data_IF_973884614144
#
_entry.id   IF_973884614144
#
_cell.length_a   1.000
_cell.length_b   1.000
_cell.length_c   1.000
_cell.angle_alpha   90.00
_cell.angle_beta   90.00
_cell.angle_gamma   90.00
#
_symmetry.space_group_name_H-M   'P 1'
#
loop_
_entity.id
_entity.type
_entity.pdbx_description
1 polymer ?
#
# COMPACT_ATOMS: atom_id res chain seq x y z
N UNK A 1 -26.37 -10.32 -14.14
CA UNK A 1 -25.97 -11.25 -14.14
C UNK A 1 -24.27 -11.39 -14.45
N UNK A 2 -24.18 -11.04 -16.04
CA UNK A 2 -22.96 -10.90 -17.07
C UNK A 2 -22.58 -9.50 -16.30
N UNK A 3 -23.04 -8.15 -16.81
CA UNK A 3 -22.99 -6.82 -15.99
C UNK A 3 -22.35 -7.22 -14.36
N UNK A 4 -22.91 -7.49 -13.82
CA UNK A 4 -22.33 -6.93 -12.14
C UNK A 4 -21.28 -7.97 -12.00
N UNK A 5 -20.89 -9.17 -12.96
CA UNK A 5 -19.38 -10.22 -13.09
C UNK A 5 -18.16 -9.13 -14.07
N UNK A 6 -18.55 -8.36 -15.30
CA UNK A 6 -17.90 -7.30 -15.27
C UNK A 6 -17.31 -6.10 -14.72
N UNK A 7 -18.14 -6.21 -14.05
CA UNK A 7 -17.78 -4.47 -12.82
C UNK A 7 -17.07 -5.08 -11.55
N UNK A 8 -17.33 -6.44 -11.29
CA UNK A 8 -16.57 -6.96 -10.26
C UNK A 8 -15.05 -7.01 -10.65
N UNK A 9 -14.48 -7.39 -12.06
CA UNK A 9 -13.59 -7.79 -12.22
C UNK A 9 -12.79 -6.34 -12.95
N UNK A 10 -13.18 -5.37 -12.74
CA UNK A 10 -12.44 -4.52 -12.73
C UNK A 10 -11.98 -3.81 -11.50
N UNK A 11 -12.21 -4.22 -10.08
CA UNK A 11 -11.36 -4.68 -8.55
C UNK A 11 -10.46 -5.45 -9.10
N UNK A 12 -10.49 -6.70 -9.80
CA UNK A 12 -9.76 -7.43 -9.83
C UNK A 12 -8.62 -7.06 -10.35
N UNK A 13 -8.74 -6.40 -11.69
CA UNK A 13 -7.52 -6.21 -12.52
C UNK A 13 -7.29 -4.93 -12.10
N UNK A 14 -7.25 -3.93 -11.36
CA UNK A 14 -7.07 -3.10 -11.04
C UNK A 14 -6.24 -2.91 -9.44
N UNK A 15 -6.66 -4.47 -8.64
CA UNK A 15 -5.97 -4.75 -7.75
C UNK A 15 -4.44 -5.69 -7.85
N UNK A 16 -4.56 -6.10 -9.09
CA UNK A 16 -3.20 -6.56 -9.80
C UNK A 16 -2.35 -5.61 -9.83
N UNK A 17 -2.82 -5.11 -11.15
CA UNK A 17 -1.87 -3.76 -11.65
C UNK A 17 -1.55 -2.62 -10.52
N UNK A 18 -1.86 -2.70 -9.53
CA UNK A 18 -1.38 -2.13 -8.39
C UNK A 18 -0.45 -2.93 -7.32
N UNK A 19 -0.77 -3.57 -6.57
CA UNK A 19 -0.04 -4.70 -5.76
C UNK A 19 1.01 -5.46 -6.85
N UNK A 20 1.21 -5.42 -8.14
CA UNK A 20 2.75 -6.12 -8.49
C UNK A 20 3.50 -5.04 -8.33
N UNK A 21 3.32 -3.88 -8.75
CA UNK A 21 4.61 -3.20 -9.03
C UNK A 21 4.83 -2.69 -7.21
N UNK A 22 3.72 -2.80 -6.07
CA UNK A 22 4.48 -3.52 -4.61
C UNK A 22 5.03 -4.62 -4.37
N UNK A 23 5.54 -5.28 -5.50
CA UNK A 23 6.10 -6.54 -5.21
C UNK A 23 5.02 -7.69 -4.36
N UNK A 24 3.89 -7.87 -4.24
CA UNK A 24 2.85 -8.50 -3.96
C UNK A 24 2.74 -10.20 -4.95
N UNK A 25 2.61 -10.97 -4.84
CA UNK A 25 2.50 -11.86 -5.30
C UNK A 25 1.08 -12.61 -4.94
N UNK A 26 0.36 -12.90 -6.00
CA UNK A 26 -0.92 -13.99 -5.64
C UNK A 26 -0.45 -15.67 -4.79
N UNK A 27 -1.37 -16.62 -4.13
CA UNK A 27 -1.74 -17.22 -3.47
C UNK A 27 -2.78 -18.04 -4.10
N UNK A 28 -2.54 -19.45 -4.68
CA UNK A 28 -3.34 -20.20 -4.67
C UNK A 28 -4.34 -19.90 -5.88
N UNK A 29 -5.86 -20.17 -6.13
CA UNK A 29 -7.11 -20.13 -6.81
C UNK A 29 -7.89 -18.68 -6.84
N UNK A 30 -7.92 -17.82 -7.27
CA UNK A 30 -9.02 -16.73 -7.33
C UNK A 30 -10.93 -17.16 -7.26
N UNK A 31 -11.39 -16.63 -6.40
CA UNK A 31 -12.66 -16.70 -6.39
C UNK A 31 -13.22 -18.27 -5.83
N UNK A 32 -12.76 -18.47 -4.54
CA UNK A 32 -12.93 -19.90 -4.25
C UNK A 32 -13.74 -19.54 -2.51
N UNK A 33 -15.14 -20.50 -2.40
CA UNK A 33 -15.38 -20.88 -1.47
C UNK A 33 -15.16 -21.95 -1.02
N UNK A 34 -14.82 -21.54 0.62
CA UNK A 34 -14.12 -22.69 1.51
C UNK A 34 -15.39 -22.45 2.94
N UNK A 35 -14.55 -23.68 3.11
CA UNK A 35 -16.34 -23.61 5.13
C UNK A 35 -15.85 -22.79 5.85
N UNK A 36 -16.70 -22.65 6.55
CA UNK A 36 -16.66 -21.92 7.86
C UNK A 36 -16.30 -22.45 8.62
N UNK A 37 -15.40 -22.47 9.85
CA UNK A 37 -14.97 -23.13 10.61
C UNK A 37 -15.59 -23.03 12.21
N UNK A 38 -16.76 -21.70 12.35
CA UNK A 38 -17.48 -21.26 13.07
C UNK A 38 -18.96 -20.67 12.65
N UNK A 39 -19.68 -21.91 12.02
CA UNK A 39 -20.67 -21.65 11.28
C UNK A 39 -21.90 -21.00 12.69
N UNK A 40 -21.96 -21.25 13.52
CA UNK A 40 -22.87 -21.30 14.52
C UNK A 40 -23.02 -19.68 15.01
N UNK A 41 -21.22 -19.05 15.41
CA UNK A 41 -20.95 -18.24 15.58
C UNK A 41 -21.58 -16.75 14.08
N UNK A 42 -20.86 -17.26 13.56
CA UNK A 42 -21.08 -16.31 12.25
C UNK A 42 -22.46 -16.21 10.74
N UNK A 43 -23.54 -17.59 11.13
CA UNK A 43 -24.11 -18.02 10.78
C UNK A 43 -24.51 -17.73 9.24
N UNK A 44 -22.81 -18.24 8.70
CA UNK A 44 -22.64 -18.73 7.49
C UNK A 44 -22.15 -20.12 7.44
N UNK A 45 -22.56 -21.26 6.32
CA UNK A 45 -21.73 -22.24 6.10
C UNK A 45 -20.28 -21.94 5.27
N UNK A 46 -20.00 -20.86 4.43
CA UNK A 46 -19.00 -20.74 3.35
C UNK A 46 -18.56 -19.33 3.83
N UNK A 47 -17.09 -19.53 3.32
CA UNK A 47 -16.59 -17.85 3.31
C UNK A 47 -16.06 -17.81 1.96
N UNK A 48 -16.00 -16.52 1.31
CA UNK A 48 -15.88 -16.23 -0.29
C UNK A 48 -14.44 -15.81 -0.30
N UNK A 49 -13.88 -16.16 -1.06
CA UNK A 49 -11.84 -15.15 -1.12
C UNK A 49 -12.05 -14.67 -2.85
N UNK A 50 -11.90 -13.99 -2.90
CA UNK A 50 -11.56 -13.51 -4.34
C UNK A 50 -10.22 -13.09 -4.64
N UNK A 51 -9.08 -12.85 -3.45
CA UNK A 51 -7.90 -12.88 -4.06
C UNK A 51 -7.14 -13.62 -2.64
N UNK A 52 -6.47 -14.27 -2.39
CA UNK A 52 -4.81 -14.21 -1.82
C UNK A 52 -3.78 -13.26 -1.65
N UNK A 53 -2.90 -12.14 -1.64
CA UNK A 53 -2.20 -11.90 -1.77
C UNK A 53 -0.97 -11.96 -1.17
N UNK A 54 -0.01 -11.90 -1.03
CA UNK A 54 1.37 -12.19 -0.43
C UNK A 54 2.78 -11.71 -0.28
N UNK A 55 3.24 -11.00 0.72
CA UNK A 55 5.09 -10.63 0.96
C UNK A 55 5.69 -11.19 2.07
N UNK A 56 6.58 -10.97 2.49
CA UNK A 56 7.40 -11.27 3.06
C UNK A 56 7.46 -10.40 4.19
N UNK A 57 7.31 -10.51 5.26
CA UNK A 57 7.25 -9.45 6.29
C UNK A 57 9.28 -8.84 6.69
N UNK A 58 9.10 -7.67 6.61
CA UNK A 58 10.50 -7.30 6.97
C UNK A 58 10.87 -7.37 8.28
N UNK A 59 10.12 -7.85 9.29
CA UNK A 59 10.46 -7.51 11.00
C UNK A 59 10.14 -9.07 11.75
N UNK A 60 9.90 -10.05 11.01
CA UNK A 60 9.48 -11.22 11.20
C UNK A 60 10.07 -12.24 9.95
N UNK A 61 9.87 -13.75 10.39
CA UNK A 61 10.71 -14.54 9.66
C UNK A 61 9.10 -15.00 8.81
N UNK A 62 7.44 -14.38 9.03
CA UNK A 62 6.45 -14.62 8.37
C UNK A 62 5.70 -14.25 7.25
N UNK A 63 5.65 -15.53 6.52
CA UNK A 63 5.24 -14.36 5.24
C UNK A 63 3.54 -13.90 5.73
N UNK A 64 3.18 -12.62 5.07
CA UNK A 64 2.28 -11.93 5.27
C UNK A 64 1.08 -12.62 4.21
N UNK A 65 0.26 -13.23 4.64
CA UNK A 65 -1.42 -13.70 3.76
C UNK A 65 -2.22 -12.55 3.30
N UNK A 66 -2.72 -12.16 2.55
CA UNK A 66 -3.40 -11.28 2.58
C UNK A 66 -4.76 -11.39 2.29
N UNK A 67 -6.21 -12.18 2.83
CA UNK A 67 -7.07 -11.94 2.54
C UNK A 67 -8.05 -10.79 2.32
N UNK A 68 -8.23 -10.93 0.08
CA UNK A 68 -8.73 -10.07 -0.17
C UNK A 68 -10.21 -10.10 -0.35
N UNK A 69 -11.43 -9.08 0.16
CA UNK A 69 -12.50 -8.90 -0.38
C UNK A 69 -12.16 -7.91 -0.72
N UNK A 70 -12.79 -7.59 -2.81
CA UNK A 70 -12.52 -6.55 -3.78
C UNK A 70 -13.99 -6.11 -4.08
N UNK A 71 -14.25 -5.08 -4.03
CA UNK A 71 -15.45 -4.22 -3.68
C UNK A 71 -15.48 -3.29 -4.90
N UNK A 72 -16.51 -3.23 -6.09
CA UNK A 72 -16.21 -2.54 -7.06
C UNK A 72 -17.56 -1.77 -7.08
N UNK A 73 -17.67 -0.28 -6.17
CA UNK A 73 -19.31 0.31 -5.93
C UNK A 73 -19.32 1.27 -6.86
N UNK A 74 -20.88 1.61 -7.59
CA UNK A 74 -20.94 2.55 -8.10
C UNK A 74 -21.35 4.22 -6.37
N UNK A 75 -20.90 5.18 -6.61
CA UNK A 75 -21.09 6.13 -5.58
C UNK A 75 -22.50 5.72 -4.40
N UNK A 76 -23.26 5.59 -4.95
CA UNK A 76 -24.42 5.15 -4.20
C UNK A 76 -24.76 3.95 -2.87
N UNK A 77 -23.88 2.91 -3.74
CA UNK A 77 -23.89 1.76 -2.68
C UNK A 77 -22.20 1.94 -2.41
N UNK A 78 -21.37 2.55 -2.10
CA UNK A 78 -20.92 3.23 -0.87
C UNK A 78 -21.07 3.84 0.76
N UNK A 79 -22.15 2.85 1.14
CA UNK A 79 -22.26 3.94 2.84
C UNK A 79 -21.79 3.02 3.95
N UNK A 80 -22.07 3.71 5.06
CA UNK A 80 -21.76 3.26 6.40
C UNK A 80 -22.22 1.68 6.24
N UNK A 81 -23.53 1.20 6.00
CA UNK A 81 -23.82 0.39 6.16
C UNK A 81 -22.90 -0.61 5.56
N UNK A 82 -23.08 -0.70 4.15
CA UNK A 82 -22.12 -1.73 3.37
C UNK A 82 -20.77 -1.75 3.74
N UNK A 83 -19.65 -0.67 4.17
CA UNK A 83 -18.47 -0.89 4.64
C UNK A 83 -18.44 -1.59 5.94
N UNK A 84 -19.76 -1.50 7.01
CA UNK A 84 -19.58 -2.23 8.20
C UNK A 84 -19.65 -3.68 7.79
N UNK A 85 -20.80 -3.82 7.29
CA UNK A 85 -21.50 -5.56 6.24
C UNK A 85 -19.86 -6.10 5.72
N UNK A 86 -19.28 -5.26 4.85
CA UNK A 86 -18.10 -5.85 4.19
C UNK A 86 -16.81 -6.36 5.18
N UNK A 87 -16.48 -5.30 6.07
CA UNK A 87 -15.46 -5.06 6.87
C UNK A 87 -15.50 -6.03 7.69
N UNK A 88 -16.90 -6.21 8.95
CA UNK A 88 -17.48 -7.28 9.63
C UNK A 88 -17.50 -9.20 8.97
N UNK A 89 -17.92 -9.28 7.90
CA UNK A 89 -17.90 -10.43 6.65
C UNK A 89 -16.32 -10.56 6.36
N UNK A 90 -15.31 -10.01 6.32
CA UNK A 90 -13.83 -10.13 6.32
C UNK A 90 -13.00 -10.61 7.73
N UNK A 91 -13.81 -9.73 8.39
CA UNK A 91 -12.80 -10.23 9.77
C UNK A 91 -13.62 -11.64 9.98
N UNK A 92 -14.76 -12.36 9.74
CA UNK A 92 -15.22 -13.62 9.94
C UNK A 92 -14.09 -14.57 9.07
N UNK A 93 -13.97 -13.98 8.11
CA UNK A 93 -12.91 -14.66 7.03
C UNK A 93 -11.47 -15.20 7.73
N UNK A 94 -10.59 -13.72 7.98
CA UNK A 94 -9.49 -13.76 8.11
C UNK A 94 -9.37 -14.68 9.83
N UNK A 95 -10.33 -14.51 10.73
CA UNK A 95 -10.34 -15.33 11.87
C UNK A 95 -11.11 -16.97 11.40
N UNK A 96 -11.50 -17.39 11.00
CA UNK A 96 -11.61 -19.10 9.86
C UNK A 96 -10.45 -18.98 9.07
N UNK A 97 -9.62 -18.41 8.40
CA UNK A 97 -8.29 -19.00 7.36
C UNK A 97 -7.37 -19.12 8.35
N UNK A 98 -6.81 -18.67 9.90
CA UNK A 98 -6.18 -19.29 10.50
C UNK A 98 -5.65 -20.43 11.03
N UNK A 99 -7.19 -21.36 11.30
CA UNK A 99 -7.44 -22.49 11.50
C UNK A 99 -7.98 -23.30 11.08
N UNK A 100 -8.56 -22.62 9.64
CA UNK A 100 -8.61 -23.80 8.34
C UNK A 100 -7.84 -24.84 7.70
N UNK A 101 -7.82 -25.75 7.84
CA UNK A 101 -6.88 -27.02 6.72
C UNK A 101 -7.15 -26.38 5.55
N UNK A 102 -8.26 -26.20 4.78
CA UNK A 102 -8.60 -26.15 3.97
C UNK A 102 -8.07 -24.81 3.06
N UNK A 103 -8.09 -23.64 3.92
CA UNK A 103 -7.48 -22.23 3.32
C UNK A 103 -6.18 -22.51 3.19
N UNK A 104 -5.72 -23.08 4.31
CA UNK A 104 -3.83 -23.39 4.40
C UNK A 104 -3.64 -23.93 3.13
N UNK A 105 -4.55 -25.20 2.61
CA UNK A 105 -4.14 -25.96 1.77
C UNK A 105 -3.93 -25.32 0.48
N UNK A 106 -4.94 -24.37 0.35
CA UNK A 106 -4.96 -23.69 -0.86
C UNK A 106 -4.46 -22.03 -0.95
N UNK A 107 -3.58 -21.92 0.07
CA UNK A 107 -2.85 -20.71 -0.04
C UNK A 107 -1.68 -20.72 0.60
N UNK A 108 -1.17 -21.33 1.28
CA UNK A 108 0.04 -21.44 2.39
C UNK A 108 0.97 -22.52 1.73
N UNK A 109 2.11 -22.13 1.56
CA UNK A 109 3.02 -23.23 1.29
C UNK A 109 3.34 -23.91 2.38
N UNK A 110 3.83 -24.98 1.69
CA UNK A 110 4.46 -25.95 3.29
C UNK A 110 5.51 -25.99 4.15
N UNK A 111 6.29 -24.90 3.75
CA UNK A 111 7.37 -24.58 4.80
C UNK A 111 7.41 -23.41 5.17
N UNK A 112 6.33 -22.35 5.20
CA UNK A 112 5.99 -21.17 5.24
C UNK A 112 5.38 -20.59 6.79
N UNK A 113 5.71 -19.71 7.80
CA UNK A 113 5.05 -19.24 8.24
C UNK A 113 4.04 -18.28 8.17
N UNK A 114 2.80 -18.71 8.18
CA UNK A 114 1.81 -17.69 7.45
C UNK A 114 1.22 -16.78 8.55
N UNK A 115 1.67 -15.42 8.62
CA UNK A 115 0.26 -14.53 9.07
C UNK A 115 -0.68 -13.97 8.22
N UNK A 116 -1.99 -14.17 8.90
CA UNK A 116 -3.38 -13.63 8.02
C UNK A 116 -3.40 -12.76 8.22
N UNK A 117 -4.24 -11.64 7.33
CA UNK A 117 -4.37 -10.05 7.68
C UNK A 117 -5.77 -10.38 6.25
N UNK A 118 -6.80 -9.03 6.93
CA UNK A 118 -7.47 -9.12 5.89
C UNK A 118 -7.22 -7.44 4.84
N UNK A 119 -7.40 -8.06 3.49
CA UNK A 119 -7.99 -6.60 2.78
C UNK A 119 -9.21 -6.27 2.26
N UNK A 120 -10.21 -5.16 2.40
CA UNK A 120 -11.14 -4.61 2.07
C UNK A 120 -10.67 -3.26 1.15
N UNK A 121 -10.43 -4.13 -0.19
CA UNK A 121 -10.16 -3.08 -1.35
C UNK A 121 -11.73 -2.14 -2.12
N UNK A 122 -11.75 -1.18 -1.63
CA UNK A 122 -13.05 -0.76 -2.60
C UNK A 122 -13.14 0.66 -3.09
N UNK A 123 -13.44 0.03 -4.49
CA UNK A 123 -12.67 0.66 -5.95
C UNK A 123 -14.43 1.45 -6.25
N UNK A 124 -14.08 2.86 -6.50
CA UNK A 124 -15.11 3.55 -7.27
C UNK A 124 -15.17 3.39 -8.51
N UNK A 125 -15.99 2.49 -9.27
CA UNK A 125 -15.95 2.55 -10.92
C UNK A 125 -16.42 3.65 -11.33
N UNK A 126 -17.25 3.94 -10.99
CA UNK A 126 -17.98 5.17 -11.49
C UNK A 126 -17.75 6.39 -11.38
N UNK A 127 -16.26 6.53 -10.66
CA UNK A 127 -15.46 7.98 -10.30
C UNK A 127 -16.17 8.74 -9.58
N UNK A 128 -17.55 8.98 -9.04
CA UNK A 128 -18.26 9.64 -8.48
C UNK A 128 -18.37 10.34 -7.20
N UNK A 129 -17.81 9.31 -6.34
CA UNK A 129 -17.54 9.37 -5.11
C UNK A 129 -16.75 10.55 -4.88
N UNK A 130 -17.13 11.35 -3.75
CA UNK A 130 -16.73 12.60 -3.15
C UNK A 130 -16.67 13.27 -1.54
N UNK A 131 -16.96 11.70 -0.94
CA UNK A 131 -17.28 12.36 0.20
C UNK A 131 -16.12 11.55 1.10
N UNK A 132 -15.53 12.36 2.24
CA UNK A 132 -14.91 11.88 3.64
C UNK A 132 -15.11 9.83 3.43
N UNK A 133 -14.07 9.05 3.20
CA UNK A 133 -14.45 7.51 3.05
C UNK A 133 -14.24 7.15 4.88
N UNK A 134 -13.25 7.75 5.57
CA UNK A 134 -13.23 7.61 6.82
C UNK A 134 -14.21 7.85 8.16
N UNK A 135 -15.32 8.86 7.69
CA UNK A 135 -16.18 9.08 8.16
C UNK A 135 -17.59 7.59 7.82
N UNK A 136 -17.26 7.13 6.85
CA UNK A 136 -17.89 5.58 6.56
C UNK A 136 -17.69 4.83 7.92
N UNK A 137 -16.19 4.36 7.84
CA UNK A 137 -15.75 3.95 8.83
C UNK A 137 -15.94 3.97 10.36
N UNK A 138 -16.05 4.95 10.88
CA UNK A 138 -16.47 5.22 12.21
C UNK A 138 -17.14 4.62 12.81
N UNK A 139 -18.33 4.09 12.63
CA UNK A 139 -19.32 3.50 13.63
C UNK A 139 -18.61 1.94 13.39
N UNK A 140 -17.65 1.50 12.87
CA UNK A 140 -16.70 0.10 12.80
C UNK A 140 -16.14 0.28 14.40
N UNK A 141 -16.55 -0.73 14.85
CA UNK A 141 -15.95 -1.06 16.55
C UNK A 141 -15.33 -2.20 16.56
N UNK A 142 -14.02 -1.96 16.98
CA UNK A 142 -12.83 -3.14 17.09
C UNK A 142 -13.22 -4.26 17.75
N UNK A 143 -14.23 -4.40 19.10
CA UNK A 143 -14.50 -5.28 19.44
C UNK A 143 -15.92 -5.89 18.71
N UNK A 144 -16.27 -5.62 17.56
CA UNK A 144 -17.30 -6.16 17.00
C UNK A 144 -16.60 -6.86 15.44
N UNK A 145 -15.33 -6.91 15.35
CA UNK A 145 -14.83 -7.20 14.39
C UNK A 145 -14.35 -8.85 14.74
N UNK A 146 -14.33 -8.93 16.33
CA UNK A 146 -13.63 -10.09 16.47
C UNK A 146 -12.05 -10.95 15.79
N UNK A 147 -11.38 -10.22 15.89
CA UNK A 147 -10.37 -10.38 15.34
C UNK A 147 -9.56 -11.52 16.54
N UNK A 148 -8.70 -12.41 16.14
CA UNK A 148 -7.13 -12.53 16.85
C UNK A 148 -6.24 -11.64 17.09
N UNK A 149 -5.22 -11.50 18.43
CA UNK A 149 -4.97 -10.67 18.73
C UNK A 149 -3.78 -10.68 17.79
N UNK A 150 -3.01 -11.05 16.72
CA UNK A 150 -1.92 -11.26 15.62
C UNK A 150 -2.71 -10.85 14.32
N UNK A 151 -3.84 -10.72 14.43
CA UNK A 151 -4.72 -10.45 12.65
C UNK A 151 -5.28 -9.28 12.97
N UNK A 152 -4.95 -8.75 11.19
CA UNK A 152 -5.52 -7.20 11.48
C UNK A 152 -6.23 -6.68 9.86
N UNK A 153 -7.18 -6.11 10.14
CA UNK A 153 -7.95 -5.68 8.89
C UNK A 153 -7.43 -4.43 8.58
N UNK A 154 -7.42 -4.43 7.29
CA UNK A 154 -7.17 -2.78 6.73
C UNK A 154 -8.10 -2.91 5.51
N UNK A 155 -8.73 -1.45 5.57
CA UNK A 155 -9.70 -0.84 4.80
C UNK A 155 -8.86 0.19 3.39
N UNK A 156 -9.06 -0.43 2.42
CA UNK A 156 -8.86 1.15 1.14
C UNK A 156 -9.66 1.38 0.81
N UNK A 157 -10.20 2.93 0.78
CA UNK A 157 -10.98 3.39 0.29
C UNK A 157 -10.46 3.97 -1.18
N UNK A 158 -11.52 4.52 -1.82
CA UNK A 158 -11.09 4.93 -3.01
C UNK A 158 -10.43 5.99 -3.44
N UNK A 159 -9.76 6.96 -2.55
CA UNK A 159 -8.91 7.77 -2.73
C UNK A 159 -7.67 7.37 -2.17
N UNK A 160 -7.25 6.17 -1.48
CA UNK A 160 -6.49 5.49 -1.11
C UNK A 160 -6.09 4.38 -2.42
N UNK A 161 -6.36 3.87 -3.14
CA UNK A 161 -6.86 2.87 -3.99
C UNK A 161 -6.49 4.26 -5.54
N UNK A 162 -7.40 4.95 -5.58
CA UNK A 162 -6.45 6.27 -6.81
C UNK A 162 -4.65 6.53 -6.26
N UNK A 163 -4.95 6.77 -5.08
CA UNK A 163 -3.32 7.28 -4.87
C UNK A 163 -2.20 6.31 -5.23
N UNK A 164 -2.53 5.14 -4.46
CA UNK A 164 -1.74 3.78 -4.93
C UNK A 164 -1.16 3.58 -6.78
N UNK A 165 -2.42 3.50 -7.41
CA UNK A 165 -2.69 3.39 -8.69
C UNK A 165 -1.94 4.40 -9.42
N UNK A 166 -2.16 5.98 -8.76
CA UNK A 166 -0.97 6.67 -9.41
C UNK A 166 0.41 6.45 -9.03
N UNK A 167 0.61 5.70 -7.77
CA UNK A 167 2.29 5.39 -7.48
C UNK A 167 2.93 4.72 -8.23
N UNK A 168 1.84 3.39 -8.30
CA UNK A 168 1.82 2.19 -9.65
C UNK A 168 2.24 2.77 -10.74
N UNK A 169 1.47 3.87 -11.25
CA UNK A 169 1.72 3.90 -12.27
C UNK A 169 3.05 4.71 -12.56
N UNK A 170 3.80 6.22 -11.63
CA UNK A 170 4.94 6.26 -11.90
C UNK A 170 5.77 5.36 -11.84
N UNK A 171 5.75 4.68 -11.14
CA UNK A 171 7.05 3.69 -10.53
C UNK A 171 7.15 2.97 -12.18
N UNK A 172 6.41 2.59 -12.72
CA UNK A 172 6.65 2.17 -14.57
C UNK A 172 6.88 3.37 -15.17
N UNK A 173 6.30 4.27 -15.24
CA UNK A 173 6.76 5.90 -15.78
C UNK A 173 8.17 6.17 -15.43
N UNK A 174 8.87 6.15 -14.38
CA UNK A 174 10.08 6.47 -13.64
C UNK A 174 10.89 4.98 -14.74
N UNK A 175 10.85 3.89 -14.37
CA UNK A 175 11.81 2.76 -15.30
C UNK A 175 12.12 2.92 -16.43
N UNK A 176 10.45 3.24 -17.24
CA UNK A 176 10.45 3.66 -18.85
C UNK A 176 11.37 4.97 -18.83
N UNK A 177 11.50 5.67 -18.32
CA UNK A 177 12.27 7.07 -18.63
C UNK A 177 13.95 6.33 -18.17
N UNK A 178 14.22 5.53 -17.57
CA UNK A 178 15.38 4.95 -17.16
C UNK A 178 15.67 6.21 -15.80
N UNK A 179 15.14 5.97 -15.20
CA UNK A 179 15.10 6.96 -13.41
C UNK A 179 15.04 5.96 -12.29
N UNK A 180 14.96 4.92 -12.76
CA UNK A 180 14.56 3.79 -12.14
C UNK A 180 15.29 2.87 -12.37
N UNK A 181 16.28 2.18 -11.62
CA UNK A 181 16.87 0.76 -12.40
C UNK A 181 15.36 -0.41 -12.64
N UNK A 182 15.97 -1.77 -13.22
CA UNK A 182 15.09 -2.80 -13.35
C UNK A 182 14.62 -2.99 -11.59
N UNK A 183 13.59 -4.07 -11.65
CA UNK A 183 12.82 -4.13 -10.86
C UNK A 183 13.80 -4.47 -9.72
N UNK A 184 14.71 -6.04 -10.18
CA UNK A 184 15.41 -6.57 -8.86
C UNK A 184 16.79 -5.58 -8.38
N UNK A 185 16.58 -4.36 -8.91
CA UNK A 185 17.51 -3.04 -7.99
C UNK A 185 16.73 -2.41 -7.67
N UNK A 186 15.59 -2.69 -7.04
CA UNK A 186 14.43 -1.17 -6.37
C UNK A 186 13.67 -2.60 -4.89
N UNK A 187 13.60 -1.91 -4.25
CA UNK A 187 12.89 -2.37 -2.70
C UNK A 187 12.27 -1.37 -1.88
N UNK A 188 11.17 -1.70 -1.34
CA UNK A 188 10.93 -0.94 -0.11
C UNK A 188 11.82 -0.94 1.40
N UNK A 189 11.61 0.37 1.14
CA UNK A 189 13.40 0.73 2.82
C UNK A 189 12.32 0.40 4.01
N UNK A 190 12.53 0.13 4.67
CA UNK A 190 11.86 -0.48 6.27
C UNK A 190 12.96 0.33 7.30
N UNK A 191 12.67 1.17 7.77
CA UNK A 191 13.60 1.39 9.08
C UNK A 191 14.02 0.42 10.17
N UNK A 192 15.40 0.53 10.59
CA UNK A 192 15.13 -0.55 12.03
C UNK A 192 14.46 0.04 13.18
N UNK A 193 13.84 -0.58 13.49
CA UNK A 193 13.00 -0.82 15.01
C UNK A 193 13.82 -0.74 16.41
N UNK A 194 14.02 0.31 17.08
CA UNK A 194 14.96 -0.04 18.58
C UNK A 194 14.83 -1.33 19.34
N UNK A 195 13.79 -2.56 19.10
CA UNK A 195 13.68 -3.58 19.58
C UNK A 195 13.67 -4.84 18.50
N UNK A 196 13.14 -4.59 17.04
CA UNK A 196 12.84 -5.30 16.68
C UNK A 196 14.23 -5.30 15.22
N UNK A 197 14.56 -6.35 15.27
CA UNK A 197 15.30 -6.04 13.69
C UNK A 197 14.51 -6.25 12.34
N UNK A 198 15.29 -5.91 11.70
CA UNK A 198 15.09 -6.32 10.06
C UNK A 198 15.19 -7.65 10.03
N UNK A 199 14.97 -8.41 9.88
CA UNK A 199 15.28 -9.88 10.16
C UNK A 199 15.31 -10.53 8.62
N UNK A 200 14.24 -9.84 7.64
CA UNK A 200 14.65 -10.53 6.27
C UNK A 200 15.22 -9.46 5.12
N UNK A 201 16.90 -9.38 5.39
CA UNK A 201 16.97 -8.21 4.57
C UNK A 201 17.11 -8.03 2.90
N UNK A 202 16.92 -9.72 2.49
CA UNK A 202 17.29 -10.06 1.25
C UNK A 202 15.75 -10.30 0.64
N UNK A 203 14.67 -10.92 1.26
CA UNK A 203 13.48 -11.62 0.85
C UNK A 203 12.38 -10.60 1.29
N UNK A 204 12.55 -9.28 2.48
CA UNK A 204 11.33 -8.55 2.22
C UNK A 204 11.69 -7.15 1.73
N UNK A 205 11.36 -7.68 0.34
CA UNK A 205 11.20 -6.31 -0.75
C UNK A 205 10.28 -5.73 -1.25
N UNK A 206 9.06 -6.18 -0.59
CA UNK A 206 7.75 -5.71 -1.38
C UNK A 206 7.10 -4.45 -0.17
N UNK A 207 6.10 -3.82 -0.57
CA UNK A 207 5.74 -3.02 0.26
C UNK A 207 4.84 -3.81 1.45
N UNK A 208 4.64 -3.28 2.83
CA UNK A 208 3.66 -4.00 3.74
C UNK A 208 2.36 -3.46 3.94
N UNK A 209 1.42 -3.84 4.18
CA UNK A 209 -0.01 -3.38 4.42
C UNK A 209 -0.02 -1.40 5.26
N UNK A 210 0.88 -1.38 6.50
CA UNK A 210 1.14 -0.63 7.11
C UNK A 210 1.75 0.89 5.83
N UNK A 211 2.96 0.01 5.24
CA UNK A 211 3.85 1.34 4.68
C UNK A 211 2.80 1.80 3.55
N UNK A 212 1.56 1.08 2.99
CA UNK A 212 0.63 1.63 1.77
C UNK A 212 -0.36 2.16 2.50
N UNK A 213 -0.70 2.11 3.95
CA UNK A 213 -1.52 2.94 4.89
C UNK A 213 -1.02 4.09 5.15
N UNK A 214 0.28 4.28 5.28
CA UNK A 214 0.81 4.99 6.07
C UNK A 214 1.17 6.63 4.66
N UNK A 215 1.12 7.84 5.51
CA UNK A 215 1.60 8.90 4.76
C UNK A 215 2.53 8.62 3.45
N UNK A 216 3.33 8.53 3.54
CA UNK A 216 4.56 8.23 2.36
C UNK A 216 5.01 6.27 2.53
N UNK A 217 5.36 6.54 0.93
CA UNK A 217 5.72 5.00 0.42
C UNK A 217 7.19 5.44 0.00
N UNK A 218 8.23 4.69 0.74
CA UNK A 218 9.81 4.48 0.44
C UNK A 218 10.20 3.68 -0.40
N UNK A 219 10.47 3.95 -1.30
CA UNK A 219 11.28 2.94 -2.50
C UNK A 219 12.66 3.39 -2.58
N UNK A 220 13.38 2.47 -2.67
CA UNK A 220 14.99 2.77 -2.52
C UNK A 220 15.13 2.08 -3.67
N UNK A 221 16.59 2.18 -4.45
CA UNK A 221 17.14 1.94 -5.64
C UNK A 221 18.50 1.67 -6.11
N UNK A 222 19.25 0.52 -6.38
CA UNK A 222 20.76 0.80 -6.38
C UNK A 222 20.99 0.07 -7.70
N UNK A 223 21.13 0.76 -8.71
CA UNK A 223 21.77 0.35 -9.92
C UNK A 223 23.71 0.16 -9.78
N UNK A 224 23.39 -1.14 -10.35
CA UNK A 224 25.12 -1.97 -10.22
C UNK A 224 25.32 -1.54 -11.93
N UNK A 225 24.55 -1.18 -12.40
CA UNK A 225 25.21 -0.89 -14.13
C UNK A 225 25.63 0.64 -13.77
N UNK A 226 25.25 1.32 -13.28
CA UNK A 226 25.28 3.02 -13.00
C UNK A 226 26.34 3.17 -11.77
N UNK A 227 25.95 3.03 -10.82
CA UNK A 227 26.29 3.25 -9.16
C UNK A 227 25.40 3.94 -9.11
N UNK A 228 24.20 3.99 -9.15
CA UNK A 228 23.64 4.93 -9.25
C UNK A 228 22.76 4.60 -7.99
N UNK A 229 22.84 5.36 -6.23
CA UNK A 229 21.91 4.90 -5.35
C UNK A 229 21.06 5.69 -4.85
N UNK A 230 19.62 5.81 -4.81
CA UNK A 230 18.54 6.83 -4.13
C UNK A 230 17.58 6.18 -3.63
N UNK A 231 16.33 7.02 -3.08
CA UNK A 231 15.07 6.88 -2.86
C UNK A 231 14.32 7.77 -3.18
N UNK A 232 13.35 7.29 -3.14
CA UNK A 232 11.57 7.67 -3.84
C UNK A 232 10.54 8.01 -2.80
N UNK A 233 10.47 9.09 -2.41
CA UNK A 233 9.92 9.03 -1.23
C UNK A 233 8.51 9.18 -1.76
N UNK A 234 7.29 8.96 -2.30
CA UNK A 234 5.72 9.42 -2.10
C UNK A 234 5.04 9.38 -1.02
N UNK A 235 4.86 10.63 -0.66
CA UNK A 235 4.12 11.42 0.44
C UNK A 235 2.90 12.07 -0.18
N UNK A 236 2.09 11.59 0.71
CA UNK A 236 0.49 11.05 -0.21
C UNK A 236 -0.09 12.59 0.42
N UNK A 237 0.01 13.01 1.45
CA UNK A 237 -0.65 14.37 2.10
C UNK A 237 -0.12 15.59 1.60
N UNK A 238 -0.84 16.50 1.67
CA UNK A 238 -0.68 17.74 1.25
C UNK A 238 0.47 18.31 1.88
N UNK A 239 1.61 19.19 1.68
CA UNK A 239 2.58 19.25 2.34
C UNK A 239 2.32 20.38 3.07
N UNK A 240 3.14 20.15 4.57
CA UNK A 240 3.58 21.21 5.41
C UNK A 240 4.43 21.66 5.73
N UNK A 241 4.73 22.47 6.10
CA UNK A 241 6.40 22.68 6.64
C UNK A 241 6.69 21.98 7.88
N UNK A 242 5.90 21.56 8.99
CA UNK A 242 6.17 20.77 9.77
C UNK A 242 6.31 19.28 9.55
N UNK A 243 5.31 18.88 8.31
CA UNK A 243 5.26 17.62 8.01
C UNK A 243 6.30 17.26 7.59
N UNK A 244 7.02 18.33 6.32
CA UNK A 244 8.17 18.00 5.66
C UNK A 244 9.53 18.39 7.13
N UNK A 245 9.64 18.85 7.87
CA UNK A 245 10.71 18.91 9.14
C UNK A 245 10.78 17.89 9.15
N UNK A 246 9.46 16.97 9.78
CA UNK A 246 9.31 15.44 10.44
C UNK A 246 9.50 14.98 9.39
N UNK A 247 9.49 14.72 8.04
CA UNK A 247 9.74 14.33 6.84
C UNK A 247 11.68 14.23 7.18
N UNK A 248 12.21 15.26 6.82
CA UNK A 248 13.73 15.81 7.34
C UNK A 248 14.35 14.65 8.48
N UNK A 249 13.42 15.20 9.39
CA UNK A 249 14.20 14.49 10.96
C UNK A 249 14.18 12.56 10.37
N UNK A 250 13.21 12.24 9.72
CA UNK A 250 13.37 10.89 9.58
C UNK A 250 14.26 10.09 8.67
N UNK A 251 14.44 11.10 7.64
CA UNK A 251 15.72 10.91 6.71
C UNK A 251 16.64 11.28 7.39
N UNK A 252 17.50 11.90 7.97
CA UNK A 252 18.60 11.60 9.07
C UNK A 252 18.56 10.66 9.66
N UNK A 253 17.29 10.51 10.87
CA UNK A 253 17.25 9.23 11.88
C UNK A 253 17.64 8.35 11.16
N UNK A 254 17.62 7.75 10.06
CA UNK A 254 17.27 6.37 9.33
C UNK A 254 18.73 6.42 8.40
N UNK A 255 19.81 7.93 8.31
CA UNK A 255 20.79 7.74 6.87
C UNK A 255 20.39 7.41 5.98
N UNK A 256 19.61 8.28 5.84
CA UNK A 256 19.03 8.18 4.42
C UNK A 256 19.19 9.61 3.87
N UNK A 257 20.24 10.68 4.18
CA UNK A 257 20.97 11.70 3.46
C UNK A 257 22.00 11.22 4.26
N UNK A 258 22.75 10.48 2.74
CA UNK A 258 24.51 10.72 2.87
C UNK A 258 24.67 11.04 1.61
N UNK A 259 26.19 11.66 1.01
CA UNK A 259 26.37 11.96 -0.13
C UNK A 259 26.04 10.96 -1.23
N UNK A 260 26.25 9.66 -1.32
CA UNK A 260 25.94 8.67 -2.03
C UNK A 260 24.42 8.49 -2.47
N UNK A 261 23.52 8.55 -1.89
CA UNK A 261 22.29 8.70 -1.84
C UNK A 261 21.41 9.82 -2.17
N UNK A 262 20.93 9.73 -3.75
CA UNK A 262 19.92 10.85 -4.69
C UNK A 262 18.23 10.34 -3.68
N UNK A 263 17.76 11.80 -2.88
CA UNK A 263 16.84 12.08 -2.58
C UNK A 263 15.99 12.59 -3.04
N UNK A 264 14.71 11.98 -3.89
CA UNK A 264 13.45 12.80 -4.42
C UNK A 264 12.17 12.37 -3.62
N UNK A 265 11.78 13.40 -3.19
CA UNK A 265 10.14 13.48 -2.85
C UNK A 265 9.31 13.35 -4.18
N UNK A 266 8.03 12.74 -4.30
CA UNK A 266 7.14 12.96 -4.63
C UNK A 266 5.83 13.20 -4.65
N UNK A 267 4.97 14.19 -4.93
CA UNK A 267 3.86 14.47 -3.72
C UNK A 267 2.74 14.88 -5.28
N UNK A 268 1.59 14.78 -4.47
CA UNK A 268 0.64 14.85 -5.63
C UNK A 268 0.46 16.47 -6.16
N UNK A 269 0.24 15.66 -7.70
CA UNK A 269 0.28 16.95 -8.39
C UNK A 269 -0.59 18.59 -7.97
N UNK A 270 -1.67 18.40 -7.15
CA UNK A 270 -2.26 19.29 -6.47
C UNK A 270 -1.44 20.05 -5.51
N UNK A 271 -0.55 19.67 -5.12
CA UNK A 271 -0.17 20.31 -3.96
C UNK A 271 1.25 21.61 -4.89
N UNK A 272 0.47 22.53 -5.39
CA UNK A 272 1.49 23.26 -5.65
C UNK A 272 2.92 24.12 -5.36
N UNK A 273 2.64 24.50 -4.10
CA UNK A 273 2.98 25.17 -3.43
C UNK A 273 4.69 23.84 -2.78
N UNK A 274 4.18 22.59 -3.02
CA UNK A 274 5.52 22.03 -2.07
C UNK A 274 6.69 21.90 -2.20
N UNK A 275 6.73 22.66 -3.41
CA UNK A 275 8.59 22.96 -3.53
C UNK A 275 9.08 24.40 -2.64
N UNK A 276 7.78 25.18 -2.45
CA UNK A 276 8.09 26.15 -1.53
C UNK A 276 8.74 25.94 -0.26
N UNK A 277 7.28 24.87 0.37
CA UNK A 277 7.11 24.64 1.43
C UNK A 277 8.28 23.91 1.78
N UNK A 278 8.44 23.04 1.03
CA UNK A 278 10.00 22.06 1.08
C UNK A 278 11.37 22.77 1.20
N UNK A 279 11.50 24.20 0.84
CA UNK A 279 12.60 25.06 1.04
C UNK A 279 12.44 25.99 2.55
N UNK A 280 10.70 26.24 3.02
CA UNK A 280 11.10 26.80 3.84
C UNK A 280 11.23 25.72 5.15
N UNK A 281 10.89 24.37 4.72
CA UNK A 281 10.93 23.50 5.70
C UNK A 281 12.84 22.82 5.96
N UNK A 282 13.53 22.95 4.66
CA UNK A 282 14.49 22.90 4.72
C UNK A 282 15.45 23.74 5.48
N UNK A 283 15.08 25.18 5.13
CA UNK A 283 15.62 26.44 5.88
C UNK A 283 15.57 26.42 7.73
N UNK A 284 14.24 26.30 8.10
CA UNK A 284 14.11 26.34 9.33
C UNK A 284 14.79 24.79 10.27
N UNK A 285 14.86 23.77 9.30
CA UNK A 285 15.27 22.56 9.87
C UNK A 285 16.74 22.85 10.60
N UNK A 286 17.61 23.59 8.98
CA UNK A 286 18.98 23.76 9.37
C UNK A 286 19.38 24.78 10.54
N UNK A 287 18.18 25.90 10.82
CA UNK A 287 18.49 26.84 11.72
C UNK A 287 18.11 25.83 13.23
N UNK A 288 17.87 25.51 13.39
CA UNK A 288 16.83 24.47 14.81
C UNK A 288 18.02 23.66 14.86
N UNK A 289 19.06 22.85 14.01
CA UNK A 289 20.14 22.02 14.34
C UNK A 289 21.12 22.86 14.87
N UNK A 290 21.80 22.59 16.53
CA UNK A 290 22.80 23.04 17.24
C UNK A 290 24.30 23.08 16.34
N UNK A 291 24.97 23.88 15.70
CA UNK A 291 25.73 23.74 15.61
C UNK A 291 25.93 23.57 13.95
N UNK A 292 25.16 24.02 13.12
CA UNK A 292 24.62 23.67 11.76
C UNK A 292 24.89 24.92 11.22
N UNK A 293 25.20 25.58 10.54
CA UNK A 293 25.14 26.60 9.92
C UNK A 293 24.57 26.34 8.32
N UNK A 294 24.49 27.44 6.92
CA UNK A 294 24.08 27.33 6.06
C UNK A 294 25.45 26.62 4.88
N UNK A 295 26.27 26.34 5.71
CA UNK A 295 27.65 25.61 5.10
C UNK A 295 27.89 24.76 5.42
N UNK A 296 27.14 23.78 6.44
CA UNK A 296 27.40 22.69 6.93
C UNK A 296 27.13 21.58 6.08
N UNK A 297 27.82 20.26 6.44
CA UNK A 297 27.84 18.94 5.20
C UNK A 297 26.53 18.37 5.16
N UNK A 298 25.89 19.03 6.48
CA UNK A 298 24.15 18.54 6.63
C UNK A 298 23.38 19.65 5.56
N UNK A 299 23.29 21.00 5.59
CA UNK A 299 22.85 21.37 4.55
C UNK A 299 22.79 21.68 3.37
N UNK A 300 24.36 21.06 2.95
CA UNK A 300 24.81 20.84 1.73
C UNK A 300 23.84 19.75 1.37
N UNK A 301 24.01 18.04 1.73
CA UNK A 301 22.58 17.34 1.57
C UNK A 301 21.48 17.41 1.41
N UNK A 302 20.99 18.40 2.38
CA UNK A 302 19.66 18.80 2.37
C UNK A 302 19.34 19.42 1.33
N UNK A 303 19.95 20.46 0.92
CA UNK A 303 19.90 20.98 -0.42
C UNK A 303 19.52 20.47 -1.90
N UNK A 304 20.12 18.91 -1.59
CA UNK A 304 20.18 18.06 -2.73
C UNK A 304 18.80 17.45 -3.06
N UNK A 305 18.39 17.46 -2.02
CA UNK A 305 17.07 16.79 -1.75
C UNK A 305 15.96 17.19 -3.10
N UNK A 306 15.57 16.81 -3.95
CA UNK A 306 14.69 17.21 -5.21
C UNK A 306 13.18 16.99 -5.12
N UNK A 307 12.58 17.81 -4.81
CA UNK A 307 10.96 17.11 -5.35
C UNK A 307 10.41 17.77 -6.60
N UNK A 308 9.38 16.43 -6.85
CA UNK A 308 8.33 16.44 -8.11
C UNK A 308 7.15 16.07 -7.81
N UNK A 309 6.12 15.85 -9.06
CA UNK A 309 4.90 15.65 -9.04
C UNK A 309 4.62 13.99 -9.18
N UNK A 310 3.83 13.43 -8.55
CA UNK A 310 2.97 12.42 -8.75
C UNK A 310 1.97 12.96 -9.96
N UNK A 311 1.92 12.27 -11.42
CA UNK A 311 0.70 13.30 -12.43
C UNK A 311 -0.31 12.31 -11.89
N UNK A 312 -1.56 13.75 -11.86
CA UNK A 312 -3.24 13.42 -11.89
C UNK A 312 -3.49 12.43 -13.07
N UNK A 313 -3.63 10.94 -13.17
CA UNK A 313 -4.44 10.00 -13.53
C UNK A 313 -5.61 9.10 -12.79
N UNK A 314 -6.56 8.70 -13.72
CA UNK A 314 -7.56 7.93 -13.45
C UNK A 314 -7.65 6.66 -14.05
N UNK A 315 -7.49 5.42 -13.61
CA UNK A 315 -7.84 4.45 -14.16
C UNK A 315 -9.78 4.28 -14.47
N UNK A 316 -9.54 4.34 -15.66
CA UNK A 316 -11.19 3.87 -16.37
C UNK A 316 -11.26 2.84 -16.98
N UNK A 317 -11.94 1.84 -16.88
CA UNK A 317 -12.41 0.42 -17.31
C UNK A 317 -13.72 0.59 -18.37
N UNK A 318 -13.68 0.03 -19.46
CA UNK A 318 -14.37 -0.54 -20.41
C UNK A 318 -14.86 -1.88 -19.74
N UNK A 319 -16.54 -1.80 -19.26
CA UNK A 319 -17.47 -2.96 -19.02
C UNK A 319 -17.05 -3.76 -20.28
N UNK A 320 -17.62 -3.54 -21.64
CA UNK A 320 -17.41 -4.47 -22.74
C UNK A 320 -16.09 -5.20 -23.19
N UNK A 321 -15.03 -4.48 -22.93
CA UNK A 321 -13.57 -4.73 -22.70
C UNK A 321 -13.29 -5.40 -21.55
N UNK A 322 -13.40 -5.60 -20.81
CA UNK A 322 -13.33 -6.45 -19.61
C UNK A 322 -14.47 -7.51 -20.04
N UNK A 323 -15.34 -7.95 -20.54
CA UNK A 323 -16.46 -8.51 -20.76
C UNK A 323 -15.85 -9.31 -21.71
N UNK A 324 -15.09 -9.01 -23.09
CA UNK A 324 -14.08 -9.85 -24.25
C UNK A 324 -12.72 -10.28 -23.55
N UNK A 325 -11.92 -9.37 -23.11
CA UNK A 325 -10.99 -10.00 -22.01
C UNK A 325 -10.83 -11.88 -21.74
N UNK A 326 -11.89 -12.21 -21.06
CA UNK A 326 -12.57 -13.04 -20.07
C UNK A 326 -12.87 -14.23 -20.90
N UNK A 327 -13.71 -13.93 -21.73
CA UNK A 327 -14.07 -14.76 -23.05
C UNK A 327 -13.15 -15.19 -23.87
N UNK A 328 -11.54 -15.65 -23.57
CA UNK A 328 -10.90 -16.15 -24.17
C UNK A 328 -9.74 -17.31 -23.59
#
# INVERSE_FOLDING_TARGET
>A
MAETANIARMAEKLSDEIFEEFMWRKAGPMNQNWPCEHEEAHGVSQHPTDVVFFYDEPYSEARRHIQCDLKSYAKASITKSSMKAAALSLAMQVTCAETSERWQQLYVDKDVTAAIAGLLFVYNHDDEFDKDFDRLLADIKNEELNLNEESRLFIMGPELINWLNRVATEIKMMRGKAELPDREATYFYYPQLVRTPYVQIVQARSATLEMLTSPWIVLRHESKKTGRKGVVIFHKRPTSQDGLVYLLDYLRQHELLIPQLEVLIKVPEADKDASIILQKAINSYIDNISGSNADSDIAALLKKIKLDFVPENKSSFSEIQIGMDYAR
#
